data_IF_415456360195
#
_entry.id   IF_415456360195
#
_cell.length_a   1.000
_cell.length_b   1.000
_cell.length_c   1.000
_cell.angle_alpha   90.00
_cell.angle_beta   90.00
_cell.angle_gamma   90.00
#
_symmetry.space_group_name_H-M   'P 1'
#
loop_
_entity.id
_entity.type
_entity.pdbx_description
1 polymer ?
#
# COMPACT_ATOMS: atom_id res chain seq x y z
N UNK A 1 -22.10 8.54 -8.05
CA UNK A 1 -20.92 8.83 -8.29
C UNK A 1 -20.21 6.96 -7.98
N UNK A 2 -20.12 6.29 -9.04
CA UNK A 2 -19.40 4.70 -9.14
C UNK A 2 -18.25 4.67 -8.81
N UNK A 3 -17.87 4.47 -7.29
CA UNK A 3 -17.33 3.99 -6.57
C UNK A 3 -16.67 2.79 -7.05
N UNK A 4 -15.74 2.70 -7.99
CA UNK A 4 -14.77 1.62 -8.57
C UNK A 4 -14.44 0.91 -7.33
N UNK A 5 -14.65 -0.39 -6.52
CA UNK A 5 -14.24 -1.08 -6.09
C UNK A 5 -12.18 -0.94 -6.10
N UNK A 6 -11.88 -0.58 -7.20
CA UNK A 6 -10.44 -0.38 -7.97
C UNK A 6 -9.64 1.17 -7.34
N UNK A 7 -10.41 1.86 -6.82
CA UNK A 7 -9.87 3.39 -6.14
C UNK A 7 -9.31 3.07 -4.89
N UNK A 8 -9.84 2.38 -4.23
CA UNK A 8 -9.25 1.95 -2.89
C UNK A 8 -7.78 1.25 -2.65
N UNK A 9 -6.89 2.12 -3.13
CA UNK A 9 -4.99 1.90 -3.36
C UNK A 9 -4.41 1.95 -1.44
N UNK A 10 -3.83 0.99 -1.38
CA UNK A 10 -3.21 1.35 0.10
C UNK A 10 -1.68 1.02 -0.55
N UNK A 11 -1.00 2.07 -0.29
CA UNK A 11 1.03 1.49 -0.20
C UNK A 11 1.41 1.35 0.81
N UNK A 12 2.10 -0.12 1.36
CA UNK A 12 3.04 -0.47 2.14
C UNK A 12 4.55 0.07 2.17
N UNK A 13 5.08 0.22 2.67
CA UNK A 13 6.48 1.20 2.38
C UNK A 13 7.22 0.24 3.45
N UNK A 14 8.24 -0.50 3.26
CA UNK A 14 8.90 -1.57 3.67
C UNK A 14 10.76 -1.02 4.00
N UNK A 15 10.82 -0.97 5.28
CA UNK A 15 11.68 -0.44 5.99
C UNK A 15 12.59 -1.78 6.76
N UNK A 16 12.14 -3.25 5.99
CA UNK A 16 13.05 -4.20 6.47
C UNK A 16 11.73 -5.05 7.85
N UNK A 17 10.81 -5.10 7.80
CA UNK A 17 10.11 -5.46 8.44
C UNK A 17 10.17 -7.05 8.55
N UNK A 18 9.92 -8.14 9.34
CA UNK A 18 9.48 -9.43 9.48
C UNK A 18 7.82 -9.86 9.16
N UNK A 19 7.37 -8.39 9.68
CA UNK A 19 5.63 -8.77 8.88
C UNK A 19 5.05 -8.37 8.04
N UNK A 20 5.98 -7.45 7.06
CA UNK A 20 5.22 -6.72 5.76
C UNK A 20 4.62 -7.32 4.95
N UNK A 21 4.53 -9.00 4.48
CA UNK A 21 3.85 -9.67 4.33
C UNK A 21 2.41 -10.26 4.78
N UNK A 22 2.64 -9.77 6.49
CA UNK A 22 1.66 -10.04 7.25
C UNK A 22 0.37 -9.11 6.74
N UNK A 23 1.04 -7.66 7.10
CA UNK A 23 0.03 -6.72 7.08
C UNK A 23 -0.34 -6.50 5.70
N UNK A 24 0.14 -7.09 4.37
CA UNK A 24 -0.10 -7.06 3.33
C UNK A 24 -1.64 -8.07 3.40
N UNK A 25 -1.33 -8.93 3.87
CA UNK A 25 -2.40 -9.83 3.59
C UNK A 25 -3.57 -9.93 4.46
N UNK A 26 -3.49 -9.01 5.40
CA UNK A 26 -4.84 -8.20 6.35
C UNK A 26 -5.63 -7.32 5.54
N UNK A 27 -4.69 -6.55 4.60
CA UNK A 27 -5.51 -5.75 4.03
C UNK A 27 -5.93 -6.03 3.02
N UNK A 28 -5.57 -7.44 2.01
CA UNK A 28 -6.53 -8.41 1.41
C UNK A 28 -7.34 -9.28 2.15
N UNK A 29 -7.35 -9.21 2.98
CA UNK A 29 -8.40 -10.12 3.72
C UNK A 29 -9.89 -8.77 4.21
N UNK A 30 -9.59 -7.65 4.03
CA UNK A 30 -10.09 -6.44 4.05
C UNK A 30 -10.97 -5.72 2.74
N UNK A 31 -10.53 -6.78 1.75
CA UNK A 31 -10.87 -6.81 0.66
C UNK A 31 -10.67 -5.39 -0.62
N UNK A 32 -9.17 -4.79 -0.05
CA UNK A 32 -8.55 -3.41 -0.49
C UNK A 32 -7.44 -3.98 -1.30
N UNK A 33 -7.05 -3.48 -2.09
CA UNK A 33 -6.09 -3.13 -3.25
C UNK A 33 -4.69 -2.92 -2.15
N UNK A 34 -3.64 -3.34 -2.21
CA UNK A 34 -2.53 -3.22 -1.99
C UNK A 34 -1.13 -3.32 -2.90
N UNK A 35 0.17 -2.24 -2.59
CA UNK A 35 1.19 -2.65 -3.55
C UNK A 35 2.15 -2.91 -2.09
N UNK A 36 3.70 -3.32 -1.79
CA UNK A 36 4.27 -3.32 -1.52
C UNK A 36 5.58 -2.95 -1.87
N UNK A 37 6.38 -1.64 -1.59
CA UNK A 37 7.54 -0.80 -2.18
C UNK A 37 8.70 -0.70 -1.17
N UNK A 38 9.92 -1.04 -1.16
CA UNK A 38 11.02 -0.20 -0.41
C UNK A 38 10.49 1.07 0.12
N UNK A 39 10.64 1.33 1.36
CA UNK A 39 10.87 2.74 1.97
C UNK A 39 11.84 3.94 1.08
N UNK A 40 12.59 3.39 0.26
CA UNK A 40 13.46 4.44 -0.68
C UNK A 40 12.49 4.94 -2.25
N UNK A 41 11.46 4.27 -2.21
CA UNK A 41 10.87 4.58 -2.99
C UNK A 41 10.49 6.43 -4.00
N UNK A 42 10.68 6.51 -4.95
CA UNK A 42 10.59 7.68 -5.32
C UNK A 42 9.33 9.20 -4.93
N UNK A 43 9.46 9.96 -4.28
CA UNK A 43 8.30 10.56 -3.57
C UNK A 43 6.96 10.82 -5.52
N UNK A 44 7.82 10.63 -6.31
CA UNK A 44 6.94 10.78 -7.54
C UNK A 44 6.47 9.96 -8.37
N UNK A 45 6.80 8.50 -7.76
CA UNK A 45 6.21 7.44 -8.17
C UNK A 45 5.10 7.12 -7.10
N UNK A 46 5.20 7.37 -5.60
CA UNK A 46 4.11 7.38 -4.64
C UNK A 46 3.24 8.53 -4.80
N UNK A 47 3.18 9.74 -5.58
CA UNK A 47 2.36 10.59 -5.83
C UNK A 47 1.35 10.54 -7.08
N UNK A 48 2.03 9.38 -8.33
CA UNK A 48 1.80 8.94 -9.18
C UNK A 48 1.12 7.90 -9.22
N UNK A 49 1.20 7.24 -8.32
CA UNK A 49 -0.21 6.19 -7.64
C UNK A 49 -0.87 6.16 -7.01
N UNK A 50 -1.24 7.47 -6.15
CA UNK A 50 -2.56 8.41 -5.77
C UNK A 50 -2.95 7.21 -5.01
N UNK A 51 -2.18 6.62 -3.86
CA UNK A 51 -2.71 5.88 -2.58
C UNK A 51 -3.94 6.86 -1.90
N UNK A 52 -4.61 5.59 -1.48
CA UNK A 52 -5.45 6.54 -0.77
C UNK A 52 -5.15 6.49 1.00
N UNK A 53 -3.82 5.84 1.01
CA UNK A 53 -2.95 5.64 2.24
C UNK A 53 -1.45 5.03 2.28
N UNK A 54 -1.10 5.20 3.52
CA UNK A 54 0.42 4.56 3.57
C UNK A 54 0.41 4.08 4.56
N UNK A 55 0.99 2.49 4.74
CA UNK A 55 1.28 2.29 5.68
C UNK A 55 3.14 2.09 5.41
N UNK A 56 3.64 2.65 6.64
CA UNK A 56 4.91 2.20 6.79
C UNK A 56 5.82 1.08 7.85
N UNK A 57 6.42 0.21 7.12
CA UNK A 57 6.19 -1.17 7.86
C UNK A 57 8.02 -1.65 8.20
N UNK A 58 8.43 -1.34 9.27
CA UNK A 58 9.71 -1.50 9.67
C UNK A 58 10.28 -2.22 11.09
#
# INVERSE_FOLDING_TARGET
MQNSLHEQKILILDFGSQYTQLIARRVREAKVYCEIHPYNMPLSEVLRMDPQGIILSG
#
